data_IF_751227362596
#
_entry.id   IF_751227362596
#
_cell.length_a   1.000
_cell.length_b   1.000
_cell.length_c   1.000
_cell.angle_alpha   90.00
_cell.angle_beta   90.00
_cell.angle_gamma   90.00
#
_symmetry.space_group_name_H-M   'P 1'
#
loop_
_entity.id
_entity.type
_entity.pdbx_description
1 polymer ?
#
# COMPACT_ATOMS: atom_id res chain seq x y z
N UNK A 1 -12.99 40.89 1.22
CA UNK A 1 -11.57 40.22 1.95
C UNK A 1 -10.50 40.04 1.61
N UNK A 2 -9.38 40.62 2.00
CA UNK A 2 -8.03 40.35 1.56
C UNK A 2 -7.43 39.06 0.98
N UNK A 3 -6.67 38.78 0.15
CA UNK A 3 -6.54 37.33 -0.44
C UNK A 3 -5.79 36.51 0.87
N UNK A 4 -4.72 37.59 1.43
CA UNK A 4 -3.66 37.48 2.20
C UNK A 4 -4.41 36.97 3.82
N UNK A 5 -5.68 37.39 4.50
CA UNK A 5 -6.24 36.64 5.14
C UNK A 5 -6.84 35.27 4.89
N UNK A 6 -7.30 35.15 4.04
CA UNK A 6 -7.44 33.98 3.33
C UNK A 6 -6.73 32.41 3.36
N UNK A 7 -5.26 32.65 2.92
CA UNK A 7 -4.15 32.46 3.17
C UNK A 7 -3.71 31.57 4.94
N UNK A 8 -3.95 32.91 6.15
CA UNK A 8 -3.78 32.43 7.54
C UNK A 8 -4.62 31.58 7.67
N UNK A 9 -6.07 32.24 7.41
CA UNK A 9 -7.13 31.00 7.87
C UNK A 9 -7.33 29.57 7.50
N UNK A 10 -6.74 30.02 6.38
CA UNK A 10 -6.52 28.33 6.10
C UNK A 10 -5.50 27.54 6.70
N UNK A 11 -4.49 28.14 6.94
CA UNK A 11 -3.53 27.43 7.78
C UNK A 11 -3.80 27.26 9.24
N UNK A 12 -4.25 28.59 9.80
CA UNK A 12 -5.41 28.12 11.03
C UNK A 12 -6.40 27.20 10.91
N UNK A 13 -7.35 27.17 9.81
CA UNK A 13 -8.34 25.97 10.42
C UNK A 13 -7.58 24.71 10.16
N UNK A 14 -7.65 24.31 9.09
CA UNK A 14 -6.84 23.11 8.55
C UNK A 14 -5.51 22.73 9.11
N UNK A 15 -4.57 23.36 9.31
CA UNK A 15 -3.44 22.96 9.71
C UNK A 15 -3.04 23.27 11.30
N UNK A 16 -3.25 24.33 11.93
CA UNK A 16 -2.80 24.87 13.50
C UNK A 16 -3.82 23.93 14.10
N UNK A 17 -5.16 24.24 13.85
CA UNK A 17 -6.31 23.98 14.72
C UNK A 17 -6.50 22.42 14.19
N UNK A 18 -5.82 21.51 13.24
CA UNK A 18 -6.33 20.02 12.99
C UNK A 18 -7.49 19.97 12.53
N UNK A 19 -7.63 20.72 11.63
CA UNK A 19 -9.46 20.86 10.63
C UNK A 19 -9.35 19.86 10.08
N UNK A 20 -8.55 19.33 9.36
CA UNK A 20 -8.11 18.10 8.42
C UNK A 20 -8.61 16.46 9.47
N UNK A 21 -8.32 16.77 10.84
CA UNK A 21 -8.55 15.33 11.72
C UNK A 21 -9.99 16.31 12.39
N UNK A 22 -10.62 17.14 12.54
CA UNK A 22 -12.08 17.76 13.04
C UNK A 22 -13.06 16.60 12.05
N UNK A 23 -12.65 16.82 10.64
CA UNK A 23 -13.37 16.77 9.59
C UNK A 23 -13.45 15.28 9.25
N UNK A 24 -12.33 14.49 9.40
CA UNK A 24 -12.88 12.95 9.73
C UNK A 24 -13.54 12.52 11.19
N UNK A 25 -13.72 13.34 12.29
CA UNK A 25 -14.68 13.19 13.42
C UNK A 25 -15.88 13.34 12.66
N UNK A 26 -16.07 14.48 12.32
CA UNK A 26 -17.28 14.34 12.12
C UNK A 26 -18.20 13.44 11.13
N UNK A 27 -17.31 13.13 10.23
CA UNK A 27 -17.64 12.08 9.20
C UNK A 27 -18.15 10.58 10.07
N UNK A 28 -17.45 10.41 11.62
CA UNK A 28 -17.62 9.20 12.45
C UNK A 28 -19.13 9.79 12.88
N UNK A 29 -19.30 10.85 13.32
CA UNK A 29 -20.73 11.07 13.92
C UNK A 29 -22.08 11.29 13.18
N UNK A 30 -21.59 11.56 11.64
CA UNK A 30 -22.65 11.81 10.72
C UNK A 30 -23.33 10.42 10.31
N UNK A 31 -22.98 9.44 11.03
CA UNK A 31 -23.73 8.05 10.45
C UNK A 31 -24.31 7.82 11.40
N UNK A 32 -24.24 9.05 12.58
CA UNK A 32 -26.06 8.16 13.80
C UNK A 32 -27.21 8.77 13.38
N UNK A 33 -27.65 9.03 12.17
CA UNK A 33 -28.48 9.81 12.05
C UNK A 33 -29.52 8.88 10.56
N UNK A 34 -28.91 8.70 9.65
CA UNK A 34 -28.96 7.91 8.39
C UNK A 34 -29.16 6.34 8.20
N UNK A 35 -29.97 5.88 7.35
CA UNK A 35 -29.93 4.25 7.43
C UNK A 35 -29.04 3.95 6.58
N UNK A 36 -27.69 3.04 6.86
CA UNK A 36 -27.03 1.91 6.50
C UNK A 36 -26.62 2.04 4.84
N UNK A 37 -27.37 2.86 4.24
CA UNK A 37 -26.35 2.92 2.58
C UNK A 37 -25.78 4.61 2.54
N UNK A 38 -24.47 4.52 2.25
CA UNK A 38 -24.14 6.08 1.61
C UNK A 38 -24.76 6.05 0.53
N UNK A 39 -25.48 7.56 1.02
CA UNK A 39 -26.53 8.03 -0.07
C UNK A 39 -25.48 8.45 -1.09
N UNK A 40 -25.69 8.90 -2.42
CA UNK A 40 -24.81 9.23 -3.39
C UNK A 40 -24.91 10.88 -3.24
N UNK A 41 -25.49 11.76 -2.53
CA UNK A 41 -25.15 13.40 -1.96
C UNK A 41 -23.99 13.21 -1.60
N UNK A 42 -23.78 12.30 -0.03
CA UNK A 42 -23.06 12.14 0.59
C UNK A 42 -21.70 11.58 0.03
N UNK A 43 -21.63 10.66 -0.65
CA UNK A 43 -20.26 10.70 -1.47
C UNK A 43 -19.70 11.53 -2.50
N UNK A 44 -20.72 12.29 -2.81
CA UNK A 44 -20.46 13.60 -3.69
C UNK A 44 -19.86 14.38 -2.86
N UNK A 45 -20.45 14.64 -1.72
CA UNK A 45 -20.50 15.89 -1.03
C UNK A 45 -18.44 15.58 0.10
N UNK A 46 -17.60 14.27 -0.26
CA UNK A 46 -16.95 13.36 0.82
C UNK A 46 -15.93 13.72 -0.68
N UNK A 47 -16.42 13.15 -1.50
CA UNK A 47 -15.59 13.56 -3.09
C UNK A 47 -14.94 15.26 -3.33
N UNK A 48 -16.35 16.04 -3.09
CA UNK A 48 -15.89 18.00 -3.06
C UNK A 48 -14.69 18.18 -2.31
N UNK A 49 -14.95 17.51 -0.92
CA UNK A 49 -14.18 18.15 -0.26
C UNK A 49 -12.63 17.92 0.04
N UNK A 50 -12.61 16.88 -0.51
CA UNK A 50 -11.29 16.00 -0.28
C UNK A 50 -10.49 16.71 -1.74
N UNK A 51 -11.66 17.35 -2.81
CA UNK A 51 -10.87 18.04 -3.97
C UNK A 51 -10.78 19.41 -3.79
N UNK A 52 -11.38 20.03 -2.82
CA UNK A 52 -10.96 20.97 -2.29
C UNK A 52 -9.60 21.49 -1.13
N UNK A 53 -9.42 20.62 -0.27
CA UNK A 53 -8.55 20.46 0.57
C UNK A 53 -7.33 19.86 -0.44
N UNK A 54 -7.17 19.31 -1.25
CA UNK A 54 -6.32 18.64 -2.64
C UNK A 54 -6.09 20.06 -3.34
N UNK A 55 -6.76 20.60 -3.58
CA UNK A 55 -6.58 22.32 -4.46
C UNK A 55 -5.85 23.65 -3.75
N UNK A 56 -5.58 23.60 -2.27
CA UNK A 56 -5.19 24.14 -1.34
C UNK A 56 -3.61 25.12 -1.82
N UNK A 57 -2.90 23.92 -2.15
CA UNK A 57 -1.26 24.24 -2.59
C UNK A 57 -1.36 24.87 -4.24
N UNK A 58 -2.11 24.20 -5.09
CA UNK A 58 -2.43 24.75 -6.28
C UNK A 58 -3.05 26.58 -6.32
N UNK A 59 -4.05 26.70 -5.41
CA UNK A 59 -4.24 28.53 -5.00
C UNK A 59 -3.55 29.10 -4.39
N UNK A 60 -2.77 28.29 -3.54
CA UNK A 60 -1.63 29.48 -2.60
C UNK A 60 -0.82 30.16 -3.88
N UNK A 61 -1.05 31.78 -3.76
CA UNK A 61 0.34 32.47 -4.21
C UNK A 61 1.43 32.62 -4.40
N UNK A 62 2.33 32.44 -5.46
CA UNK A 62 3.66 33.04 -5.59
C UNK A 62 3.95 33.90 -4.04
N UNK A 63 4.52 33.74 -3.04
CA UNK A 63 4.97 34.51 -2.13
C UNK A 63 4.13 34.10 -0.77
N UNK A 64 2.81 33.26 -0.87
CA UNK A 64 2.59 32.96 0.36
C UNK A 64 3.11 31.88 1.43
N UNK A 65 2.63 31.69 2.47
CA UNK A 65 3.58 30.69 3.12
C UNK A 65 3.83 29.47 3.08
N UNK A 66 5.03 29.13 3.43
CA UNK A 66 5.32 27.61 3.24
C UNK A 66 4.84 26.45 3.15
N UNK A 67 4.15 27.01 4.56
CA UNK A 67 2.98 26.04 5.31
C UNK A 67 1.82 25.90 3.96
N UNK A 68 1.77 26.60 3.40
CA UNK A 68 0.67 26.38 1.84
C UNK A 68 1.45 25.96 0.83
N UNK A 69 2.60 25.29 0.87
CA UNK A 69 3.85 24.30 -0.35
C UNK A 69 2.97 23.08 -0.10
N UNK A 70 2.67 22.44 -1.24
CA UNK A 70 2.35 21.13 -1.82
C UNK A 70 3.30 20.05 -0.96
N UNK A 71 4.38 20.47 -0.51
CA UNK A 71 5.44 19.80 0.61
C UNK A 71 4.56 19.83 2.01
N UNK A 72 5.10 20.52 2.57
CA UNK A 72 4.07 20.96 3.80
C UNK A 72 2.72 20.90 4.14
N UNK A 73 2.14 21.14 3.31
CA UNK A 73 0.52 21.45 3.25
C UNK A 73 0.16 20.09 3.57
N UNK A 74 0.70 18.74 2.32
CA UNK A 74 0.02 17.51 2.30
C UNK A 74 0.72 17.03 3.48
N UNK A 75 1.99 17.51 4.09
CA UNK A 75 2.78 16.34 4.88
C UNK A 75 1.87 16.71 6.21
N UNK A 76 0.85 17.90 6.12
CA UNK A 76 0.72 17.92 7.84
C UNK A 76 -0.94 17.09 7.24
N UNK A 77 -1.71 17.58 5.94
CA UNK A 77 -2.83 16.93 5.70
C UNK A 77 -3.02 15.59 5.91
N UNK A 78 -1.79 14.38 5.57
CA UNK A 78 -2.08 13.13 5.42
C UNK A 78 -1.71 12.83 6.92
N UNK A 79 -0.85 13.40 7.76
CA UNK A 79 -0.41 13.29 8.92
C UNK A 79 -1.54 13.15 9.94
N UNK A 80 -2.73 14.45 9.29
CA UNK A 80 -3.33 14.55 10.51
C UNK A 80 -5.09 13.83 10.27
N UNK A 81 -4.86 13.44 9.16
CA UNK A 81 -6.08 12.40 8.67
C UNK A 81 -5.38 10.97 8.60
N UNK A 82 -4.30 9.72 8.55
CA UNK A 82 -4.28 9.01 9.12
C UNK A 82 -4.34 8.78 10.75
N UNK A 83 -3.91 9.27 11.70
CA UNK A 83 -4.09 9.94 13.08
C UNK A 83 -5.33 9.44 13.66
N UNK A 84 -6.04 10.36 12.48
CA UNK A 84 -7.41 10.52 13.01
C UNK A 84 -8.65 9.19 12.89
N UNK A 85 -7.68 8.86 11.69
CA UNK A 85 -8.74 7.59 10.95
C UNK A 85 -7.83 6.65 11.72
N UNK A 86 -7.02 6.52 12.08
CA UNK A 86 -6.73 4.99 12.87
C UNK A 86 -7.39 5.59 14.01
N UNK A 87 -7.39 6.45 15.11
CA UNK A 87 -8.19 6.73 16.52
C UNK A 87 -9.76 6.51 16.38
N UNK A 88 -10.40 7.34 14.80
CA UNK A 88 -11.80 6.59 15.12
C UNK A 88 -12.35 5.02 14.53
N UNK A 89 -10.55 4.49 14.03
CA UNK A 89 -11.60 2.93 14.36
C UNK A 89 -11.34 2.29 15.93
N UNK A 90 -10.72 3.13 16.50
CA UNK A 90 -10.96 2.52 17.82
C UNK A 90 -11.96 2.67 18.77
N UNK A 91 -12.46 4.00 17.86
CA UNK A 91 -13.59 4.48 18.69
C UNK A 91 -14.51 3.76 18.23
N UNK A 92 -15.10 3.13 17.00
CA UNK A 92 -16.07 2.40 16.59
C UNK A 92 -16.05 1.06 17.07
N UNK A 93 -14.81 0.71 17.43
CA UNK A 93 -14.52 -0.94 18.11
C UNK A 93 -14.89 -0.98 19.28
N UNK A 94 -14.93 0.27 20.32
CA UNK A 94 -15.50 0.25 21.82
C UNK A 94 -16.77 0.51 21.65
N UNK A 95 -17.63 1.04 20.72
CA UNK A 95 -19.05 0.91 20.51
C UNK A 95 -19.71 0.13 20.11
N UNK A 96 -20.25 -0.53 20.52
CA UNK A 96 -21.11 -1.78 20.14
C UNK A 96 -22.32 -1.49 19.76
N UNK A 97 -22.81 -0.23 19.86
CA UNK A 97 -24.70 0.58 19.17
C UNK A 97 -24.04 1.11 18.42
N UNK A 98 -22.91 0.88 17.67
CA UNK A 98 -22.47 2.00 16.51
C UNK A 98 -22.84 0.99 15.34
N UNK A 99 -23.56 1.23 14.26
CA UNK A 99 -23.48 0.32 12.62
C UNK A 99 -21.57 0.33 12.60
N UNK A 100 -20.87 0.17 13.20
CA UNK A 100 -19.66 -0.90 13.01
C UNK A 100 -18.94 -0.35 11.52
N UNK A 101 -19.84 -0.88 10.66
CA UNK A 101 -19.79 -1.16 9.35
C UNK A 101 -19.65 0.37 8.52
N UNK A 102 -20.63 1.01 8.84
CA UNK A 102 -21.14 2.33 7.87
C UNK A 102 -20.42 4.04 8.83
N UNK A 103 -19.85 4.05 9.90
CA UNK A 103 -19.01 4.58 10.72
C UNK A 103 -17.68 4.42 9.32
N UNK A 104 -17.34 3.44 9.43
CA UNK A 104 -15.90 3.71 9.36
C UNK A 104 -15.76 3.33 7.91
N UNK A 105 -16.93 2.89 7.14
CA UNK A 105 -16.98 3.53 5.80
C UNK A 105 -16.25 4.74 4.96
N UNK A 106 -17.23 5.40 5.74
CA UNK A 106 -17.28 7.17 5.46
C UNK A 106 -15.79 7.76 5.84
N UNK A 107 -14.98 7.42 6.93
CA UNK A 107 -14.23 7.83 7.23
C UNK A 107 -12.83 7.44 6.34
N UNK A 108 -13.37 6.11 5.76
CA UNK A 108 -12.36 5.14 4.67
C UNK A 108 -12.88 5.95 3.24
N UNK A 109 -13.90 6.07 3.00
CA UNK A 109 -14.09 6.93 1.64
C UNK A 109 -13.49 8.38 1.71
N UNK A 110 -13.53 9.32 2.87
CA UNK A 110 -12.72 10.32 2.74
C UNK A 110 -11.12 10.11 2.36
N UNK A 111 -10.40 9.53 4.10
CA UNK A 111 -9.53 8.76 3.49
C UNK A 111 -8.64 8.60 2.61
N UNK A 112 -9.03 7.66 1.46
CA UNK A 112 -9.08 7.33 -0.06
C UNK A 112 -8.96 8.06 -0.88
N UNK A 113 -10.69 9.24 -0.97
CA UNK A 113 -10.35 10.43 -2.05
C UNK A 113 -9.35 11.04 -1.60
N UNK A 114 -8.98 11.68 -0.16
CA UNK A 114 -7.82 12.48 0.21
C UNK A 114 -6.68 11.87 -0.67
N UNK A 115 -6.35 10.44 -0.04
CA UNK A 115 -4.70 9.90 -0.41
C UNK A 115 -5.14 9.86 -1.91
N UNK A 116 -6.57 9.54 -2.32
CA UNK A 116 -5.88 9.59 -4.13
C UNK A 116 -5.56 10.86 -4.50
N UNK A 117 -5.88 11.86 -4.54
CA UNK A 117 -6.09 13.12 -5.01
C UNK A 117 -4.30 13.88 -4.59
N UNK A 118 -3.82 13.69 -3.19
CA UNK A 118 -2.59 13.74 -3.35
C UNK A 118 -1.59 13.03 -3.84
N UNK A 119 -1.96 11.66 -4.27
CA UNK A 119 -1.15 10.62 -5.37
C UNK A 119 -1.33 11.73 -6.61
N UNK A 120 -2.33 11.99 -7.25
CA UNK A 120 -2.68 12.46 -8.64
C UNK A 120 -2.14 13.54 -8.87
N UNK A 121 -1.83 14.37 -8.04
CA UNK A 121 -0.63 15.57 -7.69
C UNK A 121 0.72 15.53 -8.05
N UNK A 122 0.90 14.26 -7.98
CA UNK A 122 2.31 14.04 -7.66
C UNK A 122 3.20 13.78 -6.00
N UNK A 123 2.41 14.09 -5.64
CA UNK A 123 2.98 14.10 -3.76
C UNK A 123 2.84 12.64 -3.18
N UNK A 124 2.85 11.60 -3.89
CA UNK A 124 2.72 10.00 -3.66
C UNK A 124 4.28 10.07 -2.62
N UNK A 125 5.19 10.81 -2.70
CA UNK A 125 6.13 10.51 -1.94
C UNK A 125 6.28 11.33 -0.81
N UNK A 126 5.41 11.85 -0.66
CA UNK A 126 5.24 13.00 1.29
C UNK A 126 4.43 11.99 1.68
N UNK A 127 3.03 11.28 0.70
CA UNK A 127 2.23 10.53 1.23
C UNK A 127 2.83 9.44 2.17
N UNK A 128 3.69 8.72 1.45
CA UNK A 128 4.30 7.57 1.42
C UNK A 128 5.45 7.83 2.80
N UNK A 129 5.78 8.96 3.16
CA UNK A 129 7.15 8.99 3.57
C UNK A 129 6.00 9.36 4.95
N UNK A 130 5.44 10.12 5.19
CA UNK A 130 4.24 9.67 6.15
C UNK A 130 3.58 8.33 6.61
N UNK A 131 3.07 8.00 5.64
CA UNK A 131 2.34 6.34 6.05
C UNK A 131 3.54 5.30 6.82
N UNK A 132 4.74 5.30 5.99
CA UNK A 132 5.55 4.33 6.31
C UNK A 132 5.60 4.37 8.03
N UNK A 133 6.00 5.39 8.80
CA UNK A 133 6.14 5.88 10.07
C UNK A 133 5.63 5.03 10.62
N UNK A 134 4.33 5.55 10.38
CA UNK A 134 2.82 5.20 11.24
C UNK A 134 2.70 3.73 11.28
N UNK A 135 2.34 3.37 9.82
CA UNK A 135 2.36 1.52 10.23
C UNK A 135 3.34 0.85 10.91
N UNK A 136 4.98 1.16 10.75
CA UNK A 136 5.97 0.71 11.90
C UNK A 136 5.32 0.63 12.82
N UNK A 137 5.32 2.24 13.59
CA UNK A 137 4.84 2.02 15.01
C UNK A 137 3.45 1.53 15.38
N UNK A 138 2.32 1.16 14.51
CA UNK A 138 1.30 0.33 14.51
C UNK A 138 1.82 -0.85 14.80
N UNK A 139 2.71 -1.61 14.14
CA UNK A 139 3.56 -3.25 14.00
C UNK A 139 3.72 -3.41 15.54
N UNK A 140 5.01 -2.16 15.52
CA UNK A 140 5.59 -2.18 17.29
C UNK A 140 4.49 -2.17 18.12
N UNK A 141 2.97 -2.05 18.23
CA UNK A 141 1.94 -1.88 19.03
C UNK A 141 1.49 -3.49 19.36
N UNK A 142 1.42 -3.89 17.53
CA UNK A 142 0.73 -5.34 17.93
C UNK A 142 2.07 -6.36 18.44
N UNK A 143 3.24 -5.65 18.43
CA UNK A 143 4.07 -7.13 18.60
C UNK A 143 4.02 -7.23 20.70
N UNK A 144 4.18 -8.35 21.14
CA UNK A 144 4.58 -8.95 22.78
C UNK A 144 5.73 -8.24 22.45
N UNK A 145 5.98 -7.48 24.15
CA UNK A 145 7.39 -7.17 23.94
C UNK A 145 8.11 -8.64 24.46
N UNK A 146 7.80 -9.81 24.59
CA UNK A 146 8.56 -11.23 24.66
C UNK A 146 8.71 -11.59 23.54
N UNK A 147 7.91 -11.40 21.85
CA UNK A 147 7.97 -11.77 20.86
C UNK A 147 8.96 -11.69 19.93
N UNK A 148 9.81 -12.80 19.21
CA UNK A 148 10.73 -12.34 18.52
C UNK A 148 10.09 -12.32 17.06
N UNK A 149 9.00 -12.84 16.54
CA UNK A 149 8.36 -12.96 15.16
C UNK A 149 7.28 -12.29 15.30
N UNK A 150 7.04 -11.35 14.16
CA UNK A 150 5.27 -11.30 14.44
C UNK A 150 4.80 -12.36 13.66
N UNK A 151 3.20 -12.47 14.13
CA UNK A 151 2.22 -13.54 13.20
C UNK A 151 1.12 -13.34 12.78
N UNK A 152 0.28 -13.47 11.69
CA UNK A 152 -1.19 -12.32 11.35
C UNK A 152 -1.83 -12.40 12.64
N UNK A 153 -1.98 -13.03 13.88
CA UNK A 153 -3.16 -13.10 14.38
C UNK A 153 -2.85 -11.85 15.46
N UNK A 154 -1.22 -11.34 15.59
CA UNK A 154 -1.04 -10.85 16.63
C UNK A 154 -1.78 -9.28 16.07
N UNK A 155 -1.18 -9.17 14.71
CA UNK A 155 -1.98 -7.97 13.66
C UNK A 155 -4.02 -7.76 13.92
N UNK A 156 -4.32 -8.89 13.49
CA UNK A 156 -5.67 -9.21 13.39
C UNK A 156 -6.08 -8.76 14.56
N UNK A 157 -5.66 -8.51 15.78
CA UNK A 157 -6.56 -8.95 17.13
C UNK A 157 -6.65 -7.42 17.64
N UNK A 158 -5.64 -6.82 16.90
CA UNK A 158 -5.54 -5.22 17.19
C UNK A 158 -6.56 -4.46 16.45
N UNK A 159 -7.23 -3.92 17.07
CA UNK A 159 -8.69 -2.72 16.56
C UNK A 159 -8.04 -1.69 15.75
N UNK A 160 -6.80 -1.42 15.74
CA UNK A 160 -6.71 -0.22 14.55
C UNK A 160 -6.04 -0.96 13.30
N UNK A 161 -5.86 -2.26 13.12
CA UNK A 161 -5.53 -2.78 12.24
C UNK A 161 -6.78 -2.36 11.22
N UNK A 162 -7.80 -2.68 11.60
CA UNK A 162 -8.94 -2.48 10.55
C UNK A 162 -8.70 -1.53 9.52
N UNK A 163 -8.51 -0.23 10.32
CA UNK A 163 -8.09 1.03 9.55
C UNK A 163 -6.88 0.45 8.44
N UNK A 164 -5.95 -0.24 8.92
CA UNK A 164 -4.87 -0.23 8.01
C UNK A 164 -5.23 -1.34 6.74
N UNK A 165 -6.16 -2.14 7.31
CA UNK A 165 -6.43 -3.55 5.91
C UNK A 165 -7.24 -2.90 5.30
N UNK A 166 -7.68 -1.51 4.94
CA UNK A 166 -8.70 -0.79 4.14
C UNK A 166 -8.03 0.33 3.58
N UNK A 167 -7.32 0.86 4.13
CA UNK A 167 -6.40 1.80 3.57
C UNK A 167 -6.16 1.70 1.84
N UNK A 168 -5.54 0.89 1.67
CA UNK A 168 -5.80 0.65 0.20
C UNK A 168 -6.87 0.28 -0.36
N UNK A 169 -7.89 -0.11 -0.03
CA UNK A 169 -8.80 -0.58 -0.98
C UNK A 169 -10.08 0.80 -1.04
N UNK A 170 -9.31 1.54 -0.06
CA UNK A 170 -10.18 2.97 0.27
C UNK A 170 -10.05 3.58 -0.83
N UNK A 171 -9.07 4.06 -1.61
CA UNK A 171 -7.98 5.06 -2.74
C UNK A 171 -8.98 4.63 -3.79
N UNK A 172 -9.95 3.24 -3.98
CA UNK A 172 -10.43 2.92 -5.35
C UNK A 172 -9.76 3.49 -7.03
N UNK A 173 -8.57 4.51 -6.95
CA UNK A 173 -8.49 4.57 -7.80
C UNK A 173 -7.13 3.71 -8.31
N UNK A 174 -7.05 2.52 -9.40
CA UNK A 174 -5.88 1.84 -9.21
C UNK A 174 -4.38 2.70 -9.42
N UNK A 175 -4.34 3.74 -10.60
CA UNK A 175 -3.22 4.37 -10.71
C UNK A 175 -2.66 4.98 -9.52
N UNK A 176 -4.00 5.59 -8.76
CA UNK A 176 -3.08 5.99 -7.03
C UNK A 176 -2.77 4.92 -6.61
N UNK A 177 -3.22 3.86 -6.33
CA UNK A 177 -2.42 2.27 -6.07
C UNK A 177 -1.49 2.11 -6.45
N UNK A 178 -1.27 1.95 -7.67
CA UNK A 178 -0.04 1.23 -8.24
C UNK A 178 1.34 2.68 -8.02
N UNK A 179 0.69 3.99 -8.20
CA UNK A 179 1.97 4.67 -7.89
C UNK A 179 2.63 5.10 -6.31
N UNK A 180 1.30 4.67 -5.10
CA UNK A 180 1.55 4.48 -3.97
C UNK A 180 2.36 3.14 -3.66
N UNK A 181 1.92 2.17 -4.02
CA UNK A 181 2.97 1.00 -4.19
C UNK A 181 4.34 0.68 -4.44
N UNK A 182 4.03 1.36 -5.99
CA UNK A 182 5.88 1.78 -6.62
C UNK A 182 6.74 2.71 -5.37
N UNK A 183 5.96 3.84 -4.93
CA UNK A 183 6.92 4.73 -4.48
C UNK A 183 7.44 4.11 -3.02
N UNK A 184 6.18 3.49 -2.10
CA UNK A 184 6.64 2.56 -1.05
C UNK A 184 7.59 1.37 -1.28
N UNK A 185 7.82 0.83 -2.25
CA UNK A 185 8.74 -0.03 -2.26
C UNK A 185 10.13 0.30 -2.57
N UNK A 186 10.35 1.58 -3.44
CA UNK A 186 11.26 2.46 -3.30
C UNK A 186 11.68 3.68 -2.01
N UNK A 187 11.06 3.36 -1.43
CA UNK A 187 11.29 4.62 -0.31
C UNK A 187 11.79 3.51 1.36
N UNK A 188 10.82 2.43 1.53
CA UNK A 188 11.22 1.46 2.05
C UNK A 188 12.50 0.51 1.69
N UNK A 189 13.30 0.76 0.47
CA UNK A 189 14.81 0.05 -0.24
C UNK A 189 15.25 1.25 0.15
N UNK A 190 14.58 2.72 0.10
CA UNK A 190 16.15 4.08 0.15
C UNK A 190 16.23 3.62 1.96
N UNK A 191 15.44 3.32 3.58
CA UNK A 191 15.63 3.38 4.26
C UNK A 191 16.43 1.91 5.04
N UNK A 192 16.16 1.28 3.89
CA UNK A 192 17.68 0.01 4.93
C UNK A 192 16.69 -1.03 5.38
N UNK A 193 15.52 -0.73 5.29
CA UNK A 193 14.73 -1.62 6.60
C UNK A 193 14.69 -3.14 6.48
N UNK A 194 14.73 -4.11 7.44
CA UNK A 194 14.62 -5.17 7.67
C UNK A 194 13.41 -6.23 6.91
N UNK A 195 13.73 -7.28 6.03
CA UNK A 195 13.10 -7.77 5.27
C UNK A 195 11.92 -8.41 5.68
N UNK A 196 12.31 -9.11 7.22
CA UNK A 196 10.35 -8.92 7.60
C UNK A 196 9.70 -8.01 8.17
N UNK A 197 10.19 -6.95 8.54
CA UNK A 197 9.68 -5.37 8.76
C UNK A 197 8.46 -4.96 7.09
N UNK A 198 9.69 -5.15 6.05
CA UNK A 198 8.65 -4.50 5.18
C UNK A 198 7.54 -5.53 4.97
N UNK A 199 8.18 -7.29 4.94
CA UNK A 199 6.68 -7.84 4.68
C UNK A 199 5.46 -7.54 5.11
N UNK A 200 5.58 -7.46 6.85
CA UNK A 200 4.81 -7.36 7.37
C UNK A 200 3.97 -5.84 7.44
N UNK A 201 4.72 -4.81 6.62
CA UNK A 201 4.25 -3.57 6.33
C UNK A 201 3.05 -3.59 4.81
N UNK A 202 3.73 -5.14 3.53
CA UNK A 202 2.87 -5.05 2.71
C UNK A 202 2.08 -5.69 2.99
N UNK A 203 1.99 -6.65 3.86
CA UNK A 203 1.34 -7.52 4.65
C UNK A 203 -0.10 -7.13 5.53
N UNK A 204 0.46 -6.06 6.33
CA UNK A 204 -0.92 -5.26 6.73
C UNK A 204 -1.88 -4.47 6.06
N UNK A 205 -1.14 -3.85 4.73
CA UNK A 205 -1.69 -3.00 3.54
C UNK A 205 -2.43 -3.55 2.74
N UNK A 206 -1.79 -4.64 2.10
CA UNK A 206 -2.43 -5.07 0.59
C UNK A 206 -2.85 -6.80 0.99
N UNK A 207 -3.09 -7.30 2.31
CA UNK A 207 -3.39 -8.78 2.40
C UNK A 207 -4.72 -9.10 2.25
N UNK A 208 -5.26 -7.88 2.48
CA UNK A 208 -7.01 -7.66 2.64
C UNK A 208 -7.18 -7.65 0.84
N UNK A 209 -6.72 -6.27 0.68
CA UNK A 209 -6.96 -6.24 -1.13
C UNK A 209 -6.22 -7.65 -2.14
N UNK A 210 -5.44 -7.88 -2.18
CA UNK A 210 -4.90 -9.13 -3.06
C UNK A 210 -5.78 -10.38 -3.07
N UNK A 211 -6.49 -10.60 -1.71
CA UNK A 211 -7.72 -11.53 -1.71
C UNK A 211 -9.26 -11.43 -2.28
N UNK A 212 -8.92 -9.97 -2.22
CA UNK A 212 -10.81 -9.21 -2.86
C UNK A 212 -10.43 -9.16 -3.91
N UNK A 213 -9.36 -8.45 -4.41
CA UNK A 213 -9.33 -7.73 -5.93
C UNK A 213 -7.91 -8.21 -7.05
N UNK A 214 -8.48 -9.06 -7.85
CA UNK A 214 -7.69 -9.67 -8.80
C UNK A 214 -6.76 -8.83 -9.58
N UNK A 215 -6.99 -7.36 -9.59
CA UNK A 215 -6.22 -6.31 -10.34
C UNK A 215 -5.17 -6.15 -9.63
N UNK A 216 -5.24 -6.16 -7.86
CA UNK A 216 -3.85 -5.93 -7.05
C UNK A 216 -2.93 -6.76 -7.42
N UNK A 217 -3.19 -8.24 -7.61
CA UNK A 217 -2.58 -9.14 -7.47
C UNK A 217 -1.67 -9.34 -8.88
N UNK A 218 -2.81 -9.01 -9.76
CA UNK A 218 -2.07 -8.37 -11.14
C UNK A 218 -0.65 -7.95 -11.24
N UNK A 219 -1.15 -6.79 -10.54
CA UNK A 219 -0.41 -5.21 -10.12
C UNK A 219 1.20 -6.02 -9.99
N UNK A 220 1.45 -7.00 -9.00
CA UNK A 220 2.64 -7.61 -8.02
C UNK A 220 3.09 -8.69 -8.70
N UNK A 221 2.27 -8.95 -9.83
CA UNK A 221 2.45 -10.21 -10.09
C UNK A 221 3.33 -9.79 -11.70
N UNK A 222 2.16 -9.49 -12.49
CA UNK A 222 2.44 -9.22 -13.67
C UNK A 222 3.13 -7.84 -14.26
N UNK A 223 2.94 -6.59 -13.49
CA UNK A 223 3.40 -5.79 -13.75
C UNK A 223 4.76 -5.40 -13.04
N UNK A 224 4.94 -5.95 -11.59
CA UNK A 224 6.07 -5.45 -10.46
C UNK A 224 7.26 -6.79 -10.91
N UNK A 225 6.42 -7.86 -11.08
CA UNK A 225 7.74 -8.90 -11.51
C UNK A 225 7.84 -8.53 -12.92
N UNK A 226 7.77 -8.74 -13.75
CA UNK A 226 7.60 -8.54 -15.42
C UNK A 226 8.18 -7.32 -15.43
N UNK A 227 7.78 -6.19 -15.78
CA UNK A 227 7.50 -4.64 -16.50
C UNK A 227 8.39 -3.68 -16.25
N UNK A 228 8.37 -4.18 -14.55
CA UNK A 228 9.21 -2.69 -13.66
C UNK A 228 10.55 -3.37 -13.44
N UNK A 229 11.48 -2.79 -13.26
CA UNK A 229 11.97 -2.86 -12.68
C UNK A 229 12.52 -2.18 -11.22
N UNK A 230 13.31 -2.46 -10.20
CA UNK A 230 13.17 -2.13 -8.65
C UNK A 230 14.52 -2.51 -8.18
N UNK A 231 15.06 -1.86 -7.18
CA UNK A 231 15.99 -2.74 -6.62
C UNK A 231 16.24 -4.02 -6.34
N UNK A 232 16.88 -4.50 -5.94
CA UNK A 232 17.06 -6.32 -5.96
C UNK A 232 16.34 -6.96 -4.28
N UNK A 233 16.58 -6.21 -3.59
CA UNK A 233 15.60 -6.00 -2.09
C UNK A 233 13.97 -6.02 -2.65
N UNK A 234 13.48 -5.08 -3.38
CA UNK A 234 12.18 -5.32 -3.75
C UNK A 234 11.67 -6.16 -4.40
N UNK A 235 12.50 -6.91 -5.51
CA UNK A 235 12.13 -8.00 -5.93
C UNK A 235 11.89 -9.19 -5.13
N UNK A 236 13.19 -9.64 -4.37
CA UNK A 236 12.72 -9.83 -2.62
C UNK A 236 11.32 -10.42 -1.72
N UNK A 237 11.06 -8.54 -1.45
CA UNK A 237 9.82 -8.75 -0.75
C UNK A 237 8.41 -8.50 -1.97
N UNK A 238 8.40 -8.82 -3.17
CA UNK A 238 7.19 -8.59 -3.96
C UNK A 238 7.29 -10.48 -4.03
N UNK A 239 8.34 -11.06 -3.86
CA UNK A 239 8.28 -12.28 -4.15
C UNK A 239 7.27 -13.06 -2.74
N UNK A 240 8.32 -12.61 -1.91
CA UNK A 240 7.81 -13.02 -0.43
C UNK A 240 6.44 -13.20 -0.09
N UNK A 241 6.17 -11.66 -0.40
CA UNK A 241 4.61 -11.32 -0.35
C UNK A 241 3.74 -12.00 -1.43
N UNK A 242 3.77 -11.54 -2.75
CA UNK A 242 2.55 -12.17 -3.62
C UNK A 242 2.78 -13.58 -3.88
N UNK A 243 4.15 -14.00 -4.05
CA UNK A 243 4.25 -15.44 -4.68
C UNK A 243 4.51 -16.74 -3.23
N UNK A 244 5.10 -16.15 -2.97
CA UNK A 244 5.52 -17.68 -1.59
C UNK A 244 4.49 -17.08 -0.26
N UNK A 245 4.02 -16.36 0.02
CA UNK A 245 2.75 -15.59 1.04
C UNK A 245 3.55 -15.89 2.24
N UNK A 246 5.14 -15.81 2.25
CA UNK A 246 5.39 -15.74 4.05
C UNK A 246 6.85 -15.15 4.12
N UNK A 247 6.98 -14.60 5.28
CA UNK A 247 8.21 -13.91 5.37
C UNK A 247 9.75 -14.46 5.28
N UNK A 248 10.38 -13.44 4.83
CA UNK A 248 11.72 -13.60 4.56
C UNK A 248 12.76 -14.40 6.15
N UNK A 249 13.48 -15.27 5.65
CA UNK A 249 13.56 -16.15 6.94
C UNK A 249 12.67 -17.32 7.45
N UNK A 250 11.81 -17.38 7.21
CA UNK A 250 10.90 -18.58 7.68
C UNK A 250 11.06 -19.77 7.30
N UNK A 251 12.45 -19.81 6.83
CA UNK A 251 12.85 -21.53 6.64
C UNK A 251 11.73 -22.82 6.88
N UNK A 252 11.37 -22.64 7.91
CA UNK A 252 10.51 -24.18 8.22
C UNK A 252 9.08 -24.48 8.00
N UNK A 253 8.48 -23.37 7.05
CA UNK A 253 6.90 -22.88 6.42
C UNK A 253 7.92 -22.76 5.16
N UNK A 254 8.71 -22.75 4.23
CA UNK A 254 8.74 -22.62 3.01
C UNK A 254 8.51 -24.39 2.42
N UNK A 255 8.97 -25.34 3.57
CA UNK A 255 8.76 -26.77 3.18
C UNK A 255 7.64 -27.34 3.27
N UNK A 256 6.64 -26.87 4.13
CA UNK A 256 5.27 -27.66 4.34
C UNK A 256 4.23 -27.00 3.31
N UNK A 257 3.65 -26.14 2.89
CA UNK A 257 2.95 -25.73 1.85
C UNK A 257 3.06 -24.67 1.15
N UNK A 258 3.63 -25.32 -0.48
CA UNK A 258 3.90 -24.15 -1.61
C UNK A 258 2.18 -23.34 -2.42
N UNK A 259 2.16 -22.30 -2.06
CA UNK A 259 1.03 -21.78 -2.97
C UNK A 259 1.10 -22.18 -4.25
N UNK A 260 -0.50 -22.15 -4.59
CA UNK A 260 -0.95 -22.74 -5.97
C UNK A 260 -0.27 -21.83 -7.11
N UNK A 261 -0.22 -20.59 -6.82
CA UNK A 261 0.39 -19.79 -7.34
C UNK A 261 1.84 -19.82 -7.99
N UNK A 262 2.63 -20.38 -6.78
CA UNK A 262 3.90 -20.56 -7.21
C UNK A 262 4.22 -20.61 -9.06
N UNK A 263 4.14 -22.00 -8.92
CA UNK A 263 4.29 -22.58 -10.31
C UNK A 263 3.83 -21.70 -11.27
N UNK A 264 3.00 -21.31 -10.50
CA UNK A 264 2.21 -20.55 -12.07
C UNK A 264 3.14 -19.50 -12.84
N UNK A 265 3.00 -18.56 -11.54
CA UNK A 265 4.06 -17.52 -11.72
C UNK A 265 5.51 -17.56 -12.10
N UNK A 266 6.40 -18.64 -11.99
CA UNK A 266 7.45 -19.20 -12.20
C UNK A 266 7.11 -19.62 -13.62
N UNK A 267 6.64 -20.82 -13.96
CA UNK A 267 5.95 -20.57 -15.68
C UNK A 267 6.10 -19.09 -16.49
N UNK A 268 5.29 -18.86 -15.63
CA UNK A 268 5.45 -17.46 -16.58
C UNK A 268 6.28 -16.90 -16.79
N UNK A 269 7.65 -16.74 -15.70
CA UNK A 269 8.66 -15.89 -16.35
C UNK A 269 9.43 -16.69 -16.57
N UNK A 270 9.77 -18.21 -16.68
CA UNK A 270 10.62 -18.53 -17.73
C UNK A 270 10.55 -18.97 -18.84
N UNK A 271 9.13 -18.51 -19.18
CA UNK A 271 8.41 -18.26 -20.77
C UNK A 271 8.69 -17.29 -21.21
N UNK A 272 8.61 -16.23 -20.71
CA UNK A 272 9.00 -14.78 -21.13
C UNK A 272 10.21 -14.90 -21.42
N UNK A 273 11.26 -15.17 -20.14
CA UNK A 273 12.77 -15.25 -20.11
C UNK A 273 13.36 -16.35 -21.33
N UNK A 274 12.96 -17.35 -21.91
CA UNK A 274 13.10 -18.25 -22.89
C UNK A 274 12.82 -18.10 -24.39
N UNK A 275 12.64 -16.76 -24.51
CA UNK A 275 12.68 -16.24 -26.00
C UNK A 275 13.44 -15.71 -26.38
N UNK A 276 13.80 -15.98 -27.52
CA UNK A 276 15.01 -15.04 -28.26
C UNK A 276 14.44 -13.64 -28.12
N UNK A 277 13.63 -13.17 -28.40
CA UNK A 277 12.58 -11.87 -28.54
C UNK A 277 13.31 -11.19 -26.78
N UNK A 278 13.12 -12.21 -26.56
CA UNK A 278 13.67 -11.66 -24.72
C UNK A 278 14.85 -10.52 -24.37
N UNK A 279 15.68 -11.31 -25.00
CA UNK A 279 17.14 -11.32 -25.34
C UNK A 279 16.89 -9.77 -26.25
N UNK A 280 16.63 -10.18 -27.38
CA UNK A 280 16.74 -8.50 -28.49
C UNK A 280 15.93 -7.65 -28.24
N UNK A 281 14.61 -7.27 -27.27
CA UNK A 281 13.60 -6.21 -26.46
C UNK A 281 14.12 -5.76 -25.60
N UNK A 282 14.54 -6.38 -24.18
CA UNK A 282 14.04 -6.25 -23.46
C UNK A 282 15.48 -5.36 -22.92
N UNK A 283 16.12 -4.52 -21.71
CA UNK A 283 17.22 -3.70 -21.77
C UNK A 283 17.59 -4.67 -20.66
N UNK A 284 19.07 -5.01 -20.35
CA UNK A 284 20.16 -5.45 -19.86
C UNK A 284 19.74 -5.46 -18.21
N UNK A 285 19.06 -4.23 -17.95
CA UNK A 285 18.58 -4.41 -16.48
C UNK A 285 17.14 -5.32 -16.53
N UNK A 286 16.30 -5.05 -17.17
CA UNK A 286 15.22 -5.78 -17.15
C UNK A 286 15.59 -7.02 -17.25
N UNK A 287 16.21 -7.56 -18.16
CA UNK A 287 16.99 -8.91 -18.21
C UNK A 287 17.77 -9.44 -16.73
N UNK A 288 18.32 -8.93 -16.30
CA UNK A 288 18.65 -8.86 -14.82
C UNK A 288 17.89 -9.28 -13.84
N UNK A 289 16.92 -8.38 -13.97
CA UNK A 289 16.09 -8.42 -13.09
C UNK A 289 15.30 -9.52 -12.99
N UNK A 290 14.60 -9.92 -14.25
CA UNK A 290 13.43 -10.98 -14.21
C UNK A 290 14.45 -12.27 -14.15
N UNK A 291 15.85 -12.31 -14.34
CA UNK A 291 16.76 -13.61 -14.17
C UNK A 291 16.92 -13.38 -12.82
N UNK A 292 16.77 -12.67 -12.13
CA UNK A 292 17.20 -12.71 -10.51
C UNK A 292 16.15 -13.08 -9.62
N UNK A 293 14.60 -12.47 -10.80
CA UNK A 293 13.56 -13.32 -10.04
C UNK A 293 13.23 -14.85 -10.24
N UNK A 294 13.53 -15.06 -11.37
CA UNK A 294 13.91 -16.67 -11.73
C UNK A 294 14.51 -17.32 -11.20
N UNK A 295 15.73 -16.67 -10.29
CA UNK A 295 17.06 -17.30 -9.46
C UNK A 295 16.32 -17.43 -7.99
N UNK A 296 15.62 -16.60 -7.45
CA UNK A 296 15.14 -16.29 -6.07
C UNK A 296 13.92 -17.41 -5.92
N UNK A 297 12.90 -17.68 -6.97
CA UNK A 297 11.87 -18.79 -7.05
C UNK A 297 12.59 -20.26 -7.40
N UNK A 298 14.04 -20.22 -7.97
CA UNK A 298 14.83 -21.62 -8.03
C UNK A 298 15.55 -21.77 -6.51
N UNK A 299 15.79 -21.05 -5.56
CA UNK A 299 16.31 -20.97 -4.48
C UNK A 299 15.57 -21.62 -3.34
N UNK A 300 14.15 -21.34 -3.85
CA UNK A 300 13.04 -21.76 -3.22
C UNK A 300 12.33 -23.39 -3.29
N UNK A 301 13.38 -23.52 -4.51
CA UNK A 301 12.79 -24.97 -5.37
C UNK A 301 13.94 -26.24 -4.60
N UNK A 302 13.11 -27.50 -4.06
CA UNK A 302 13.98 -28.67 -4.39
C UNK A 302 14.53 -28.98 -5.51
N UNK A 303 15.47 -29.69 -5.57
CA UNK A 303 15.51 -30.32 -6.55
C UNK A 303 14.77 -31.21 -6.89
N UNK A 304 13.43 -32.18 -6.52
CA UNK A 304 12.80 -33.20 -6.83
C UNK A 304 11.54 -32.16 -7.66
N UNK A 305 11.23 -31.47 -6.71
CA UNK A 305 10.04 -30.30 -7.20
C UNK A 305 10.20 -29.59 -8.85
N UNK A 306 11.96 -29.54 -9.07
CA UNK A 306 11.89 -29.29 -10.31
C UNK A 306 12.06 -30.28 -11.39
N UNK A 307 12.44 -31.18 -10.82
CA UNK A 307 12.12 -32.53 -11.80
C UNK A 307 11.22 -32.56 -12.56
N UNK A 308 10.24 -32.73 -11.44
CA UNK A 308 8.65 -33.07 -12.09
C UNK A 308 8.07 -31.78 -12.32
N UNK A 309 8.40 -30.95 -12.92
CA UNK A 309 8.10 -29.62 -13.39
C UNK A 309 8.86 -29.99 -14.70
N UNK A 310 8.97 -30.62 -15.19
CA UNK A 310 9.83 -30.96 -17.07
C UNK A 310 9.68 -29.66 -17.59
N UNK A 311 8.13 -28.88 -17.98
CA UNK A 311 8.02 -27.85 -18.94
C UNK A 311 9.02 -26.28 -18.27
N UNK A 312 8.97 -26.44 -17.26
CA UNK A 312 9.64 -25.44 -16.09
C UNK A 312 11.14 -25.70 -16.62
N UNK A 313 11.54 -26.51 -16.37
CA UNK A 313 13.35 -26.64 -16.83
C UNK A 313 13.57 -26.86 -17.95
N UNK A 314 12.84 -27.13 -19.40
CA UNK A 314 12.49 -27.32 -20.26
C UNK A 314 12.67 -25.67 -20.83
N UNK A 315 11.73 -24.90 -20.46
CA UNK A 315 12.22 -23.43 -20.57
C UNK A 315 13.19 -22.87 -20.41
N UNK A 316 14.19 -23.23 -18.78
CA UNK A 316 15.39 -22.90 -17.94
C UNK A 316 16.10 -23.36 -19.63
N UNK A 317 16.24 -24.44 -19.67
CA UNK A 317 17.48 -24.71 -20.76
C UNK A 317 17.86 -24.20 -21.88
N UNK A 318 16.44 -23.84 -22.37
CA UNK A 318 16.06 -22.94 -23.85
C UNK A 318 16.61 -21.58 -23.51
N UNK A 319 16.29 -20.46 -22.27
CA UNK A 319 16.59 -19.51 -22.13
C UNK A 319 17.69 -19.09 -21.96
N UNK A 320 18.37 -20.74 -21.45
CA UNK A 320 20.26 -20.41 -21.13
C UNK A 320 21.24 -20.53 -22.82
N UNK A 321 20.25 -21.48 -23.51
CA UNK A 321 20.53 -21.42 -25.33
C UNK A 321 20.81 -20.19 -25.86
N UNK A 322 19.51 -19.31 -25.78
CA UNK A 322 19.34 -17.77 -26.63
C UNK A 322 20.60 -16.79 -25.97
#
# INVERSE_FOLDING_TARGET
>A
MDIKYLDLLLILCLLENKGVGQIVAEFMFLNKHNDGVLNPDRTTFISRLAQLLASVPDKARMGASSALTASSFFKSVVSQLLVRAEEAAIESSANKEFNEQDALSSVLLFVGEVLSRVSRRGSTGILVAELIPMIRNHLQRCVAPDCKTIIPDMIKHVPQSQFWFNVVEALRDQHSIERLTEEMLRQLASHHLNDEEVYWILWTLFNQSIMHIAVMRAMFIDKFLLWKTFPLCCLRWILHYAVFEFPPNSVAEAQMRRPSNFLVTLQSLVTVWSKKEFVQSYSVEQQAYITAAIGLCLENMSKEELEMNRDVLNCILQGVSC
#
